data_IF_061353663668
#
_entry.id   IF_061353663668
#
_cell.length_a   1.000
_cell.length_b   1.000
_cell.length_c   1.000
_cell.angle_alpha   90.00
_cell.angle_beta   90.00
_cell.angle_gamma   90.00
#
_symmetry.space_group_name_H-M   'P 1'
#
loop_
_entity.id
_entity.type
_entity.pdbx_description
1 polymer ?
#
# COMPACT_ATOMS: atom_id res chain seq x y z
N UNK A 1 16.21 0.39 5.87
CA UNK A 1 15.42 -0.24 4.98
C UNK A 1 14.53 1.24 4.19
N UNK A 2 14.34 0.50 3.19
CA UNK A 2 13.16 1.64 2.60
C UNK A 2 11.66 1.56 2.53
N UNK A 3 11.24 0.97 3.50
CA UNK A 3 9.78 0.88 4.23
C UNK A 3 9.76 0.33 5.63
N UNK A 4 8.56 0.77 6.31
CA UNK A 4 8.41 0.66 7.13
C UNK A 4 6.93 0.44 7.50
N UNK A 5 6.40 -0.34 9.17
CA UNK A 5 4.75 -1.04 8.98
C UNK A 5 4.43 -0.06 10.83
N UNK A 6 3.08 0.58 10.60
CA UNK A 6 2.17 0.45 11.31
C UNK A 6 1.23 0.48 11.68
N UNK A 7 0.59 0.19 12.81
CA UNK A 7 -0.76 -0.16 12.45
C UNK A 7 -1.46 0.42 13.67
N UNK A 8 -2.73 1.12 13.34
CA UNK A 8 -4.06 1.47 14.08
C UNK A 8 -4.78 0.46 14.47
N UNK A 9 -5.07 -0.41 15.90
CA UNK A 9 -5.47 -1.36 16.32
C UNK A 9 -7.47 -0.83 16.46
N UNK A 10 -7.24 0.59 16.74
CA UNK A 10 -8.54 1.15 16.85
C UNK A 10 -9.37 1.29 15.44
N UNK A 11 -9.13 1.77 14.14
CA UNK A 11 -9.40 1.66 12.90
C UNK A 11 -9.17 0.45 12.44
N UNK A 12 -8.48 -0.90 12.95
CA UNK A 12 -7.93 -2.00 12.14
C UNK A 12 -7.21 -1.92 10.91
N UNK A 13 -6.47 -0.84 10.52
CA UNK A 13 -5.36 -0.31 9.85
C UNK A 13 -4.16 -0.80 9.67
N UNK A 14 -3.54 -1.77 8.87
CA UNK A 14 -1.87 -2.27 8.54
C UNK A 14 -1.75 -0.40 7.49
N UNK A 15 -0.50 -0.11 7.93
CA UNK A 15 -0.13 0.91 7.30
C UNK A 15 1.65 1.10 6.46
N UNK A 16 1.72 0.49 5.42
CA UNK A 16 2.93 0.50 4.75
C UNK A 16 3.43 1.98 4.42
N UNK A 17 4.97 2.49 4.95
CA UNK A 17 5.37 3.77 4.14
C UNK A 17 6.33 2.73 3.78
N UNK A 18 6.50 3.41 2.21
CA UNK A 18 7.67 3.40 1.57
C UNK A 18 8.58 4.86 1.52
N UNK A 19 9.97 5.03 1.83
CA UNK A 19 10.61 6.26 1.25
C UNK A 19 12.08 6.02 1.04
N UNK A 20 12.47 6.98 0.44
CA UNK A 20 13.93 6.90 0.01
C UNK A 20 13.76 6.53 -1.58
N UNK A 21 14.71 5.93 -1.35
CA UNK A 21 15.12 5.46 -3.45
C UNK A 21 14.21 3.39 -3.24
N UNK A 22 13.51 3.78 -3.54
CA UNK A 22 13.00 2.31 -4.14
C UNK A 22 12.83 1.77 -5.16
N UNK A 23 13.82 0.55 -5.33
CA UNK A 23 14.40 -0.32 -6.26
C UNK A 23 13.00 -1.41 -6.59
N UNK A 24 13.21 -2.34 -7.32
CA UNK A 24 11.90 -3.73 -7.72
C UNK A 24 12.42 -4.52 -6.34
N UNK A 25 13.23 -4.52 -6.13
CA UNK A 25 14.12 -5.54 -4.75
C UNK A 25 13.05 -4.82 -3.39
N UNK A 26 13.51 -3.55 -3.36
CA UNK A 26 12.72 -3.29 -2.06
C UNK A 26 10.88 -3.34 -2.07
N UNK A 27 10.47 -3.08 -3.41
CA UNK A 27 8.84 -2.88 -3.51
C UNK A 27 8.05 -4.47 -3.30
N UNK A 28 9.05 -5.48 -3.90
CA UNK A 28 8.79 -6.73 -3.50
C UNK A 28 8.78 -7.04 -2.08
N UNK A 29 9.79 -6.85 -1.74
CA UNK A 29 10.21 -7.08 -0.15
C UNK A 29 9.29 -6.64 0.42
N UNK A 30 8.54 -5.31 0.63
CA UNK A 30 8.02 -4.76 0.91
C UNK A 30 5.95 -5.23 1.27
N UNK A 31 6.05 -5.56 -0.24
CA UNK A 31 4.65 -6.14 -0.20
C UNK A 31 5.02 -7.50 0.08
N UNK A 32 5.87 -8.42 0.61
CA UNK A 32 5.53 -9.80 0.92
C UNK A 32 5.75 -9.73 2.70
N UNK A 33 5.90 -8.38 2.89
CA UNK A 33 6.34 -8.19 4.73
C UNK A 33 4.85 -7.72 4.77
N UNK A 34 4.68 -7.69 3.98
CA UNK A 34 2.68 -6.93 4.56
C UNK A 34 2.19 -7.58 4.50
N UNK A 35 2.01 -9.13 3.22
CA UNK A 35 1.30 -9.99 3.51
C UNK A 35 1.87 -10.53 4.97
N UNK A 36 2.92 -10.76 5.23
CA UNK A 36 2.60 -11.23 6.54
C UNK A 36 2.43 -10.61 8.01
N UNK A 37 2.90 -9.24 7.84
CA UNK A 37 2.10 -8.36 9.04
C UNK A 37 0.40 -8.87 8.54
N UNK A 38 -0.52 -8.92 7.28
CA UNK A 38 -1.52 -9.21 7.41
C UNK A 38 -2.12 -10.30 7.95
N UNK A 39 -1.12 -11.35 7.69
CA UNK A 39 -1.66 -13.13 7.71
C UNK A 39 -1.47 -12.78 9.63
N UNK A 40 -0.65 -12.21 9.94
CA UNK A 40 -0.45 -12.57 11.50
C UNK A 40 -1.65 -11.78 12.53
N UNK A 41 -2.40 -10.79 11.84
CA UNK A 41 -3.84 -10.73 12.73
C UNK A 41 -5.19 -10.94 12.04
N UNK A 42 -6.32 -10.13 12.59
CA UNK A 42 -7.62 -10.13 12.23
C UNK A 42 -7.69 -9.57 10.54
N UNK A 43 -8.15 -10.32 9.78
CA UNK A 43 -8.67 -9.20 8.48
C UNK A 43 -8.62 -7.80 9.14
N UNK A 44 -7.69 -7.20 8.03
CA UNK A 44 -7.41 -5.49 8.78
C UNK A 44 -7.66 -4.81 7.03
N UNK A 45 -7.80 -3.34 7.58
CA UNK A 45 -7.73 -2.61 5.83
C UNK A 45 -6.56 -1.74 5.79
N UNK A 46 -5.81 -1.53 4.69
CA UNK A 46 -4.74 -1.66 4.27
C UNK A 46 -4.38 -0.04 3.71
N UNK A 47 -3.21 0.53 3.86
CA UNK A 47 -2.62 2.10 3.66
C UNK A 47 -1.34 1.35 3.09
N UNK A 48 -1.05 2.11 1.85
CA UNK A 48 0.66 1.90 1.13
C UNK A 48 0.97 3.46 0.75
N UNK A 49 1.31 4.27 1.51
CA UNK A 49 2.22 5.51 1.40
C UNK A 49 3.21 5.21 0.86
N UNK A 50 3.39 5.86 -0.54
CA UNK A 50 4.59 6.06 -1.10
C UNK A 50 4.69 7.68 -1.20
N UNK A 51 4.17 8.75 -0.33
CA UNK A 51 4.43 10.41 -0.49
C UNK A 51 6.12 10.65 0.06
N UNK A 52 6.63 9.75 0.14
CA UNK A 52 8.10 9.98 0.79
C UNK A 52 9.10 9.53 0.39
N UNK A 53 8.93 8.45 -1.02
CA UNK A 53 9.74 8.13 -2.29
C UNK A 53 10.03 9.55 -2.92
N UNK A 54 11.60 9.11 -2.80
CA UNK A 54 12.31 10.27 -3.84
C UNK A 54 12.89 9.85 -4.97
N UNK A 55 12.81 8.27 -5.30
CA UNK A 55 13.12 7.85 -6.76
C UNK A 55 12.35 6.44 -6.46
N UNK A 56 11.42 6.59 -7.53
CA UNK A 56 10.72 5.64 -7.53
C UNK A 56 11.51 4.36 -8.80
N UNK A 57 12.52 3.64 -8.49
CA UNK A 57 12.88 2.80 -9.71
C UNK A 57 12.64 1.62 -10.31
N UNK A 58 11.31 1.29 -10.29
CA UNK A 58 10.81 0.16 -10.83
C UNK A 58 9.91 0.40 -12.27
N UNK A 59 9.92 -0.89 -12.86
CA UNK A 59 9.74 -0.89 -14.32
C UNK A 59 8.22 -1.00 -14.38
N UNK A 60 7.59 -0.81 -15.61
CA UNK A 60 5.64 -1.53 -16.22
C UNK A 60 6.11 -2.87 -15.54
N UNK A 61 7.24 -3.93 -15.91
CA UNK A 61 6.89 -4.95 -16.19
C UNK A 61 6.82 -5.81 -14.71
N UNK A 62 7.86 -4.50 -13.44
CA UNK A 62 7.80 -5.23 -12.34
C UNK A 62 6.25 -4.74 -11.76
N UNK A 63 5.62 -4.07 -11.84
CA UNK A 63 4.50 -3.60 -11.64
C UNK A 63 2.99 -4.46 -11.72
N UNK A 64 3.37 -4.85 -13.40
CA UNK A 64 2.31 -6.58 -13.93
C UNK A 64 2.54 -7.42 -13.05
N UNK A 65 3.88 -8.03 -12.59
CA UNK A 65 4.23 -8.98 -12.10
C UNK A 65 3.61 -9.12 -10.63
N UNK A 66 3.90 -7.83 -9.50
CA UNK A 66 2.96 -7.59 -8.68
C UNK A 66 1.25 -7.62 -8.84
N UNK A 67 0.87 -7.19 -9.89
CA UNK A 67 -0.41 -7.26 -10.11
C UNK A 67 -1.02 -8.71 -10.31
N UNK A 68 -0.35 -9.83 -10.61
CA UNK A 68 -0.41 -10.90 -10.77
C UNK A 68 -0.09 -11.85 -9.84
N UNK A 69 0.46 -11.20 -8.29
CA UNK A 69 0.48 -12.09 -7.12
C UNK A 69 -0.82 -11.99 -6.23
N UNK A 70 -0.79 -12.86 -5.33
CA UNK A 70 -1.51 -12.69 -4.66
C UNK A 70 -1.71 -11.45 -3.74
N UNK A 71 -3.19 -11.40 -3.57
CA UNK A 71 -3.34 -9.57 -2.85
C UNK A 71 -2.52 -9.98 -1.37
N UNK A 72 -2.18 -8.87 -0.84
CA UNK A 72 -1.15 -8.97 0.73
C UNK A 72 -2.33 -8.83 1.75
N UNK A 73 -3.33 -7.96 1.39
CA UNK A 73 -4.39 -7.62 2.21
C UNK A 73 -5.69 -8.71 1.46
N UNK A 74 -6.61 -9.37 2.36
CA UNK A 74 -7.89 -9.52 2.08
C UNK A 74 -8.28 -8.67 0.73
N UNK A 75 -8.87 -9.30 -0.60
CA UNK A 75 -9.58 -8.62 -1.07
C UNK A 75 -11.23 -7.58 -0.58
N UNK A 76 -12.09 -8.43 0.47
CA UNK A 76 -12.71 -7.83 1.05
C UNK A 76 -12.73 -6.30 1.69
N UNK A 77 -11.39 -6.47 2.29
CA UNK A 77 -11.16 -5.23 3.04
C UNK A 77 -10.72 -3.95 1.80
N UNK A 78 -11.00 -2.89 2.60
CA UNK A 78 -10.25 -1.33 1.34
C UNK A 78 -9.18 -1.41 1.43
N UNK A 79 -8.88 -1.26 0.27
CA UNK A 79 -6.36 -1.07 0.45
C UNK A 79 -6.96 0.63 0.12
N UNK A 80 -5.96 1.30 0.08
CA UNK A 80 -5.71 2.57 -0.41
C UNK A 80 -4.23 3.00 -0.36
N UNK A 81 -4.02 3.63 -1.79
CA UNK A 81 -2.44 3.43 -1.89
C UNK A 81 -2.40 5.25 -2.22
N UNK A 82 -1.25 5.75 -1.79
CA UNK A 82 -1.41 7.29 -1.79
C UNK A 82 0.13 7.28 -2.32
N UNK A 83 0.10 8.08 -3.73
CA UNK A 83 0.79 8.40 -4.38
C UNK A 83 0.81 9.76 -4.71
N UNK A 84 1.77 10.75 -4.20
CA UNK A 84 1.32 11.93 -4.77
C UNK A 84 2.02 12.99 -5.97
N UNK A 85 3.22 12.09 -6.49
CA UNK A 85 3.77 12.77 -8.09
C UNK A 85 2.56 11.86 -8.80
N UNK A 86 3.10 12.30 -10.12
CA UNK A 86 2.41 11.80 -11.33
C UNK A 86 2.66 10.45 -11.74
N UNK A 87 4.32 10.48 -12.16
CA UNK A 87 4.93 9.33 -12.24
C UNK A 87 3.91 7.61 -11.17
N UNK A 88 4.49 8.14 -10.31
CA UNK A 88 3.88 6.79 -9.48
C UNK A 88 2.64 6.56 -9.17
N UNK A 89 1.71 7.64 -8.73
CA UNK A 89 0.09 7.65 -9.03
C UNK A 89 0.14 7.00 -10.75
N UNK A 90 0.58 7.32 -11.77
CA UNK A 90 0.55 6.53 -12.84
C UNK A 90 0.59 4.95 -12.94
N UNK A 91 1.81 4.87 -12.53
CA UNK A 91 1.95 3.04 -11.78
C UNK A 91 1.41 2.50 -11.00
N UNK A 92 0.38 3.22 -10.07
CA UNK A 92 -0.81 2.80 -9.29
C UNK A 92 -1.75 2.74 -9.76
N UNK A 93 -2.14 3.55 -10.90
CA UNK A 93 -3.42 3.41 -11.50
C UNK A 93 -3.37 2.00 -12.97
N UNK A 94 -1.71 2.03 -13.22
CA UNK A 94 -1.97 0.38 -13.86
C UNK A 94 -2.08 -0.67 -12.82
N UNK A 95 -1.60 -0.91 -11.45
CA UNK A 95 -1.63 -1.66 -10.91
C UNK A 95 -3.19 -2.26 -10.39
N UNK A 96 -3.52 -0.79 -9.89
CA UNK A 96 -5.12 -1.09 -9.77
C UNK A 96 -5.87 -1.61 -11.25
N UNK A 97 -5.27 -1.17 -12.14
CA UNK A 97 -6.56 -1.51 -13.31
C UNK A 97 -6.11 -3.19 -13.77
N UNK A 98 -4.50 -3.41 -13.73
CA UNK A 98 -3.93 -4.87 -14.10
C UNK A 98 -4.59 -6.15 -12.68
N UNK A 99 -5.08 -5.60 -12.01
CA UNK A 99 -5.44 -6.31 -10.82
C UNK A 99 -6.89 -5.89 -10.88
N UNK A 100 -7.81 -5.16 -11.01
CA UNK A 100 -8.99 -5.26 -11.14
C UNK A 100 -10.11 -6.30 -10.59
N UNK A 101 -9.99 -7.53 -11.11
CA UNK A 101 -10.54 -8.96 -11.01
C UNK A 101 -10.06 -9.10 -9.51
N UNK A 102 -8.89 -9.15 -8.96
CA UNK A 102 -8.35 -9.49 -8.33
C UNK A 102 -8.00 -8.36 -6.86
N UNK A 103 -8.11 -7.33 -7.46
CA UNK A 103 -8.15 -6.20 -6.23
C UNK A 103 -9.20 -5.04 -5.98
N UNK A 104 -10.84 -5.68 -6.16
CA UNK A 104 -11.70 -5.00 -6.57
C UNK A 104 -11.70 -4.05 -5.05
N UNK A 105 -11.57 -3.53 -3.72
CA UNK A 105 -11.50 -2.83 -2.57
C UNK A 105 -10.06 -2.11 -3.06
N UNK A 106 -9.27 -1.84 -3.87
CA UNK A 106 -8.64 -0.98 -4.32
C UNK A 106 -8.28 0.53 -4.71
N UNK A 107 -8.16 1.19 -3.84
CA UNK A 107 -8.00 2.33 -4.21
C UNK A 107 -7.12 4.02 -4.51
N UNK A 108 -6.59 4.34 -5.32
CA UNK A 108 -6.01 5.26 -5.58
C UNK A 108 -5.88 6.83 -5.11
N UNK A 109 -5.46 7.45 -4.19
CA UNK A 109 -5.47 8.66 -3.77
C UNK A 109 -3.87 10.06 -3.51
N UNK A 110 -4.30 10.88 -3.84
CA UNK A 110 -2.97 11.61 -4.01
C UNK A 110 -2.04 12.11 -2.37
N UNK A 111 -3.09 12.33 -1.56
CA UNK A 111 -2.75 12.41 -0.08
C UNK A 111 -3.33 11.39 1.15
N UNK A 112 -2.79 11.78 1.85
CA UNK A 112 -2.96 10.65 3.19
C UNK A 112 -4.40 11.15 3.60
N UNK A 113 -4.69 12.57 4.16
CA UNK A 113 -6.18 12.69 4.38
C UNK A 113 -6.96 12.29 3.19
N UNK A 114 -6.70 12.07 2.19
CA UNK A 114 -7.83 12.12 1.41
C UNK A 114 -8.35 10.35 1.43
N UNK A 115 -6.82 9.50 1.84
CA UNK A 115 -6.70 7.98 2.22
C UNK A 115 -7.68 8.02 3.64
N UNK A 116 -7.43 8.91 4.61
CA UNK A 116 -8.21 8.50 5.99
C UNK A 116 -10.04 8.78 5.43
N UNK A 117 -10.19 9.63 5.00
CA UNK A 117 -11.05 10.40 4.51
C UNK A 117 -12.04 8.98 3.99
N UNK A 118 -11.29 8.24 3.13
CA UNK A 118 -12.22 7.26 2.33
C UNK A 118 -12.41 6.10 3.40
N UNK A 119 -11.50 5.49 4.14
CA UNK A 119 -11.69 4.70 5.16
C UNK A 119 -12.55 5.06 6.52
N UNK A 120 -13.01 6.61 6.32
CA UNK A 120 -13.81 7.06 7.30
C UNK A 120 -12.95 6.95 9.06
N UNK A 121 -11.35 7.45 9.15
CA UNK A 121 -10.68 7.66 10.55
C UNK A 121 -10.23 8.92 10.14
N UNK A 122 -10.77 9.70 11.69
CA UNK A 122 -10.66 10.38 12.40
C UNK A 122 -9.49 10.56 13.61
N UNK A 123 -8.27 10.88 12.93
CA UNK A 123 -7.14 11.35 14.33
C UNK A 123 -6.97 9.77 14.56
N UNK A 124 -5.73 8.80 13.22
CA UNK A 124 -5.46 7.71 13.62
C UNK A 124 -4.69 7.58 14.28
N UNK A 125 -4.15 6.58 15.63
CA UNK A 125 -3.20 6.58 15.90
C UNK A 125 -2.26 5.37 15.71
N UNK A 126 -1.12 5.62 14.78
CA UNK A 126 -0.78 4.21 14.25
C UNK A 126 0.33 3.89 15.12
N UNK A 127 0.56 2.86 15.73
CA UNK A 127 1.73 2.38 16.43
C UNK A 127 2.68 1.85 15.34
N UNK A 128 4.15 1.93 15.72
CA UNK A 128 4.97 0.70 14.68
C UNK A 128 5.02 -0.50 15.20
N UNK A 129 5.48 -1.25 13.97
CA UNK A 129 4.82 -2.83 13.80
C UNK A 129 6.15 -3.40 13.54
N UNK A 130 6.91 -4.09 14.36
CA UNK A 130 8.05 -4.99 13.70
C UNK A 130 8.24 -6.76 12.80
#
# INVERSE_FOLDING_TARGET
MGFAFDFDARSNILRLTLEGHVTEEVLFDAYAAMARHAASRPACRGIADVTRVTKFDVSANAVRRLAESPPAIPTKQMRVFVASTNFVYGLARMFQMLGEKTRPNLHIVRTLDEAYHLLQVDSPDFVPVS
#
